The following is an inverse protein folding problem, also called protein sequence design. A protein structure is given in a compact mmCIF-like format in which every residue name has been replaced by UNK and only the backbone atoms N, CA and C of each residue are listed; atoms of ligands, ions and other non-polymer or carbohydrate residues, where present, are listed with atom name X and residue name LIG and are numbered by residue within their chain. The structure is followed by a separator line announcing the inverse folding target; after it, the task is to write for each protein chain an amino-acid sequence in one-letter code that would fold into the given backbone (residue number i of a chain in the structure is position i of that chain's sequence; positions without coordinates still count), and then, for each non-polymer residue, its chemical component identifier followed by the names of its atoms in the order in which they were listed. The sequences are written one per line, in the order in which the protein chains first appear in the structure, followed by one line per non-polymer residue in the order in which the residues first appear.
data_IF_973943774804
#
_entry.id   IF_973943774804
#
_cell.length_a   1.000
_cell.length_b   1.000
_cell.length_c   1.000
_cell.angle_alpha   90.00
_cell.angle_beta   90.00
_cell.angle_gamma   90.00
#
_symmetry.space_group_name_H-M   'P 1'
#
loop_
_entity.id
_entity.type
_entity.pdbx_description
1 polymer ?
#
# COMPACT_ATOMS: atom_id res chain seq x y z
N UNK A 1 -8.85 10.11 -4.06
CA UNK A 1 -10.33 9.96 -5.12
C UNK A 1 -11.18 10.34 -4.39
N UNK A 2 -12.31 10.39 -5.38
CA UNK A 2 -13.82 11.19 -4.85
C UNK A 2 -14.42 9.97 -6.23
N UNK A 3 -15.23 9.94 -5.51
CA UNK A 3 -16.32 8.74 -6.51
C UNK A 3 -17.33 9.59 -6.91
N UNK A 4 -18.02 9.68 -8.06
CA UNK A 4 -18.99 10.85 -8.59
C UNK A 4 -20.02 9.86 -8.48
N UNK A 5 -21.16 10.46 -7.72
CA UNK A 5 -22.63 9.75 -7.76
C UNK A 5 -23.29 9.61 -9.32
N UNK A 6 -23.81 8.45 -9.74
CA UNK A 6 -24.83 8.56 -10.45
C UNK A 6 -26.04 9.64 -10.98
N UNK A 7 -25.84 10.17 -10.03
CA UNK A 7 -27.23 11.44 -10.18
C UNK A 7 -26.17 12.62 -9.80
N UNK A 8 -25.30 12.55 -10.32
CA UNK A 8 -24.12 13.76 -10.08
C UNK A 8 -23.04 13.96 -11.25
N UNK A 9 -23.32 15.34 -11.92
CA UNK A 9 -22.02 15.35 -13.23
C UNK A 9 -20.76 15.67 -12.36
N UNK A 10 -19.79 15.91 -13.38
CA UNK A 10 -18.52 15.93 -12.87
C UNK A 10 -17.75 17.44 -12.77
N UNK A 11 -19.14 18.42 -13.00
CA UNK A 11 -18.35 19.80 -13.32
C UNK A 11 -18.79 19.82 -11.73
N UNK A 12 -20.34 19.51 -11.34
CA UNK A 12 -20.87 19.74 -10.04
C UNK A 12 -20.06 19.45 -8.63
N UNK A 13 -19.28 17.77 -9.09
CA UNK A 13 -18.59 17.58 -7.87
C UNK A 13 -17.17 17.97 -7.56
N UNK A 14 -17.34 18.33 -8.93
CA UNK A 14 -15.66 18.88 -8.79
C UNK A 14 -15.79 20.26 -8.16
N UNK A 15 -16.98 21.11 -8.32
CA UNK A 15 -17.07 22.69 -7.68
C UNK A 15 -17.33 22.25 -5.87
N UNK A 16 -18.20 21.07 -6.11
CA UNK A 16 -18.79 20.74 -4.34
C UNK A 16 -16.85 20.34 -3.51
N UNK A 17 -16.24 19.43 -4.27
CA UNK A 17 -14.44 19.59 -3.53
C UNK A 17 -14.05 20.91 -3.79
N UNK A 18 -13.89 21.78 -4.46
CA UNK A 18 -13.45 23.13 -4.59
C UNK A 18 -14.12 23.74 -3.66
N UNK A 19 -15.46 24.12 -3.14
CA UNK A 19 -15.71 25.03 -2.41
C UNK A 19 -15.19 24.26 -1.44
N UNK A 20 -15.62 22.88 -0.79
CA UNK A 20 -14.92 22.57 0.54
C UNK A 20 -13.69 22.62 0.98
N UNK A 21 -12.70 22.87 -0.15
CA UNK A 21 -10.89 22.98 0.14
C UNK A 21 -10.84 24.19 0.48
N UNK A 22 -11.51 25.23 -0.58
CA UNK A 22 -11.19 26.55 -0.10
C UNK A 22 -11.79 26.81 0.98
N UNK A 23 -13.06 26.49 1.74
CA UNK A 23 -13.41 26.97 2.76
C UNK A 23 -12.36 26.08 3.89
N UNK A 24 -11.08 25.40 3.78
CA UNK A 24 -10.51 25.15 4.73
C UNK A 24 -8.82 25.57 4.72
N UNK A 25 -8.69 25.71 3.43
CA UNK A 25 -7.11 26.41 3.48
C UNK A 25 -7.13 27.87 1.77
N UNK A 26 -6.28 28.90 2.51
CA UNK A 26 -5.84 29.61 1.32
C UNK A 26 -4.66 29.38 0.23
N UNK A 27 -5.31 29.76 -1.01
CA UNK A 27 -4.81 29.20 -2.25
C UNK A 27 -4.08 27.35 -2.15
N UNK A 28 -5.40 26.47 -2.28
CA UNK A 28 -5.24 25.39 -2.28
C UNK A 28 -4.73 24.52 -3.97
N UNK A 29 -3.47 24.08 -3.99
CA UNK A 29 -3.08 23.41 -5.29
C UNK A 29 -3.23 22.37 -5.42
N UNK A 30 -3.45 22.25 -6.29
CA UNK A 30 -3.96 20.38 -6.83
C UNK A 30 -4.04 20.60 -8.18
N UNK A 31 -3.69 18.91 -8.95
CA UNK A 31 -3.91 19.01 -9.86
C UNK A 31 -5.69 18.06 -10.17
N UNK A 32 -6.47 18.12 -11.27
CA UNK A 32 -7.66 17.40 -10.84
C UNK A 32 -7.81 16.48 -11.91
N UNK A 33 -7.55 15.14 -12.38
CA UNK A 33 -7.68 14.50 -13.12
C UNK A 33 -9.17 13.87 -13.28
N UNK A 34 -10.05 13.64 -14.50
CA UNK A 34 -11.03 12.36 -14.54
C UNK A 34 -11.17 11.17 -15.03
N UNK A 35 -11.11 10.63 -14.37
CA UNK A 35 -11.26 8.84 -14.69
C UNK A 35 -12.51 8.23 -14.84
N UNK A 36 -13.48 8.44 -15.73
CA UNK A 36 -14.80 7.79 -15.87
C UNK A 36 -15.28 8.57 -14.73
N UNK A 37 -15.94 7.94 -14.10
CA UNK A 37 -16.96 8.01 -12.31
C UNK A 37 -16.34 8.82 -11.66
N UNK A 38 -14.73 8.88 -11.81
CA UNK A 38 -14.07 9.14 -10.53
C UNK A 38 -13.25 10.66 -10.62
N UNK A 39 -12.99 11.08 -9.54
CA UNK A 39 -12.29 12.08 -9.62
C UNK A 39 -10.82 11.88 -8.85
N UNK A 40 -9.60 12.17 -9.94
CA UNK A 40 -8.59 11.82 -9.34
C UNK A 40 -8.25 13.25 -8.89
N UNK A 41 -7.52 13.90 -7.44
CA UNK A 41 -7.21 15.26 -7.10
C UNK A 41 -5.83 15.00 -6.43
N UNK A 42 -4.86 15.20 -7.11
CA UNK A 42 -3.37 15.32 -6.66
C UNK A 42 -2.82 16.50 -6.45
N UNK A 43 -2.68 17.05 -4.41
CA UNK A 43 -2.24 17.96 -4.60
C UNK A 43 -0.66 17.88 -4.43
N UNK A 44 -0.18 19.20 -4.87
CA UNK A 44 0.87 19.72 -5.10
C UNK A 44 1.63 20.30 -3.81
N UNK A 45 1.07 20.19 -2.74
CA UNK A 45 1.67 20.66 -1.24
C UNK A 45 0.73 20.09 -0.10
N UNK A 46 2.21 19.90 0.80
CA UNK A 46 1.40 19.21 1.94
C UNK A 46 0.77 19.54 2.51
N UNK A 47 0.59 20.86 2.72
CA UNK A 47 -0.84 21.90 3.52
C UNK A 47 -2.19 21.39 2.88
N UNK A 48 -2.47 21.28 1.42
CA UNK A 48 -3.61 20.85 0.63
C UNK A 48 -3.74 19.08 0.77
N UNK A 49 -2.63 18.82 0.87
CA UNK A 49 -2.99 17.26 1.40
C UNK A 49 -3.31 16.84 2.66
N UNK A 50 -2.64 17.76 3.38
CA UNK A 50 -3.52 17.24 4.95
C UNK A 50 -5.27 17.75 4.99
N UNK A 51 -5.33 18.78 3.94
CA UNK A 51 -7.03 19.74 4.39
C UNK A 51 -7.54 18.15 3.60
N UNK A 52 -6.94 17.51 2.35
CA UNK A 52 -7.79 16.41 1.83
C UNK A 52 -8.27 15.29 2.39
N UNK A 53 -6.93 14.73 3.32
CA UNK A 53 -6.91 13.99 4.08
C UNK A 53 -8.43 13.91 5.13
N UNK A 54 -8.84 14.93 5.62
CA UNK A 54 -9.79 15.28 6.30
C UNK A 54 -11.00 15.65 5.61
N UNK A 55 -11.44 15.26 4.36
CA UNK A 55 -12.68 14.81 3.91
C UNK A 55 -12.94 13.62 3.67
N UNK A 56 -14.66 13.64 4.13
CA UNK A 56 -15.24 12.26 4.35
C UNK A 56 -15.01 11.77 3.30
N UNK A 57 -15.46 11.99 2.39
CA UNK A 57 -15.77 11.25 0.68
C UNK A 57 -14.37 11.04 -0.10
N UNK A 58 -13.20 11.30 0.55
CA UNK A 58 -11.67 10.82 -0.28
C UNK A 58 -11.24 9.97 -0.13
N UNK A 59 -10.72 9.13 -0.81
CA UNK A 59 -10.17 7.58 -0.55
C UNK A 59 -8.46 8.21 -1.56
N UNK A 60 -7.60 8.11 -0.43
CA UNK A 60 -6.34 8.74 -0.38
C UNK A 60 -6.41 7.44 -1.35
N UNK A 61 -5.60 7.56 -2.31
CA UNK A 61 -5.19 6.52 -3.76
C UNK A 61 -3.29 7.00 -3.94
N UNK A 62 -2.15 6.11 -2.66
CA UNK A 62 -0.64 6.09 -2.68
C UNK A 62 -0.67 5.52 -4.28
N UNK A 63 0.26 5.47 -4.91
CA UNK A 63 1.16 4.95 -5.72
C UNK A 63 1.33 3.06 -5.02
N UNK A 64 0.98 2.59 -5.93
CA UNK A 64 1.09 1.10 -5.54
C UNK A 64 2.20 0.98 -5.02
N UNK A 65 2.52 -0.11 -3.94
CA UNK A 65 3.73 -0.14 -3.14
C UNK A 65 3.99 -1.83 -4.19
N UNK A 66 5.56 -1.59 -4.28
CA UNK A 66 5.75 -2.69 -4.99
C UNK A 66 5.66 -4.34 -4.09
N UNK A 67 5.42 -5.03 -4.80
CA UNK A 67 5.41 -6.61 -4.73
C UNK A 67 6.28 -7.54 -4.61
N UNK A 68 6.67 -8.27 -3.67
CA UNK A 68 7.74 -9.53 -3.56
C UNK A 68 6.82 -10.62 -3.46
N UNK A 69 8.24 -11.84 -4.04
CA UNK A 69 7.41 -13.01 -3.58
C UNK A 69 8.14 -14.03 -2.70
N UNK A 70 7.94 -14.48 -1.67
CA UNK A 70 9.12 -15.20 -0.99
C UNK A 70 8.36 -17.11 -1.42
N UNK A 71 9.26 -17.88 -1.81
CA UNK A 71 9.36 -18.76 -1.70
C UNK A 71 9.91 -19.95 -1.14
N UNK A 72 8.79 -21.11 -1.40
CA UNK A 72 9.21 -22.20 -0.46
C UNK A 72 8.75 -21.94 0.65
N UNK A 73 7.96 -21.44 1.60
CA UNK A 73 7.97 -21.05 3.05
C UNK A 73 7.00 -22.30 3.00
N UNK A 74 6.84 -22.45 4.62
CA UNK A 74 5.84 -23.65 5.20
C UNK A 74 4.36 -23.30 5.11
N UNK A 75 3.59 -23.84 4.43
CA UNK A 75 2.15 -23.71 4.28
C UNK A 75 1.35 -23.60 5.60
N UNK A 76 1.97 -23.64 6.65
CA UNK A 76 1.48 -23.29 8.26
C UNK A 76 1.40 -21.67 8.65
N UNK A 77 2.49 -21.71 8.51
CA UNK A 77 2.92 -19.92 8.53
C UNK A 77 2.03 -18.66 8.26
N UNK A 78 1.41 -18.06 8.85
CA UNK A 78 0.24 -17.15 9.10
C UNK A 78 0.71 -15.71 8.64
N UNK A 79 0.29 -15.07 7.99
CA UNK A 79 0.57 -13.44 8.35
C UNK A 79 1.13 -12.62 9.18
N UNK A 80 0.75 -13.16 10.48
CA UNK A 80 1.90 -12.55 11.94
C UNK A 80 2.91 -13.39 11.95
N UNK A 81 2.81 -14.47 11.99
CA UNK A 81 4.78 -14.93 12.53
C UNK A 81 5.05 -14.55 11.31
N UNK A 82 4.43 -14.59 9.65
CA UNK A 82 5.65 -14.74 8.75
C UNK A 82 5.88 -12.81 9.20
N UNK A 83 5.72 -12.42 9.62
CA UNK A 83 6.27 -10.86 10.15
C UNK A 83 7.20 -11.15 11.12
N UNK A 84 6.68 -11.65 12.08
CA UNK A 84 8.04 -12.23 13.26
C UNK A 84 9.04 -12.72 12.79
N UNK A 85 9.16 -13.80 11.55
CA UNK A 85 9.70 -14.56 11.36
C UNK A 85 10.95 -13.39 10.41
N UNK A 86 10.58 -12.93 9.50
CA UNK A 86 11.32 -12.17 8.81
C UNK A 86 12.23 -10.78 9.70
N UNK A 87 11.74 -10.91 11.08
CA UNK A 87 12.69 -9.64 12.09
C UNK A 87 13.73 -10.67 12.52
N UNK A 88 12.89 -11.53 13.58
CA UNK A 88 13.35 -12.42 14.19
C UNK A 88 14.98 -13.41 13.44
N UNK A 89 14.60 -14.03 12.16
CA UNK A 89 15.33 -15.02 11.49
C UNK A 89 16.18 -14.19 10.68
N UNK A 90 16.01 -12.95 10.30
CA UNK A 90 16.95 -12.30 8.89
C UNK A 90 17.55 -10.88 9.50
N UNK A 91 18.02 -10.86 10.91
CA UNK A 91 19.01 -9.81 11.25
C UNK A 91 19.74 -8.75 10.40
N UNK A 92 20.62 -10.28 9.60
CA UNK A 92 21.73 -9.60 8.54
C UNK A 92 21.04 -8.97 7.06
N UNK A 93 19.47 -8.93 6.90
CA UNK A 93 19.68 -8.51 6.14
C UNK A 93 18.90 -5.93 6.47
N UNK A 94 18.94 -6.46 7.53
CA UNK A 94 19.11 -5.25 8.34
C UNK A 94 17.52 -4.40 8.10
N UNK A 95 16.52 -5.64 7.95
CA UNK A 95 14.90 -5.02 8.61
C UNK A 95 14.28 -4.72 9.80
N UNK A 96 13.96 -3.17 10.12
CA UNK A 96 13.82 -2.74 11.54
C UNK A 96 12.32 -3.11 11.28
N UNK A 97 11.83 -3.31 12.70
CA UNK A 97 10.49 -3.16 13.04
C UNK A 97 9.64 -2.69 12.30
N UNK A 98 9.84 -1.39 11.99
CA UNK A 98 9.13 0.03 11.45
C UNK A 98 8.61 -0.74 10.19
N UNK A 99 10.10 -1.44 8.89
CA UNK A 99 10.09 -1.71 7.87
C UNK A 99 9.00 -3.23 7.59
N UNK A 100 9.18 -3.82 8.51
CA UNK A 100 8.68 -4.74 8.47
C UNK A 100 7.07 -4.76 8.75
N UNK A 101 6.50 -3.84 9.77
CA UNK A 101 5.19 -3.30 9.76
C UNK A 101 4.41 -2.28 8.91
N UNK A 102 5.53 -2.06 7.50
CA UNK A 102 5.34 -1.46 6.63
C UNK A 102 5.01 -2.22 5.44
N UNK A 103 5.39 -3.66 5.67
CA UNK A 103 5.30 -4.74 4.79
C UNK A 103 3.90 -5.36 4.71
N UNK A 104 3.12 -5.68 3.99
CA UNK A 104 1.74 -6.15 4.29
C UNK A 104 1.75 -7.79 3.29
N UNK A 105 1.78 -8.84 4.15
CA UNK A 105 1.41 -10.20 3.75
C UNK A 105 -0.26 -10.20 2.77
N UNK A 106 -0.22 -10.09 1.54
CA UNK A 106 -1.31 -10.31 0.47
C UNK A 106 -2.36 -11.88 0.76
N UNK A 107 -1.43 -12.83 0.07
CA UNK A 107 -2.11 -13.73 -0.42
C UNK A 107 -1.02 -14.94 -0.47
N UNK A 108 -1.34 -16.18 -0.37
CA UNK A 108 -0.39 -17.16 -0.71
C UNK A 108 -0.63 -18.08 -2.42
N UNK A 109 0.40 -18.40 -2.69
CA UNK A 109 0.52 -18.83 -4.46
C UNK A 109 0.68 -20.26 -3.91
N UNK A 110 0.74 -21.13 -4.94
CA UNK A 110 1.31 -22.59 -4.82
C UNK A 110 0.33 -24.00 -5.23
N UNK A 111 0.53 -24.92 -5.18
CA UNK A 111 -0.60 -26.28 -5.60
C UNK A 111 -1.09 -25.94 -4.00
N UNK A 112 -2.41 -26.95 -4.66
CA UNK A 112 -3.29 -26.87 -3.59
C UNK A 112 -3.13 -28.42 -2.77
N UNK A 113 -2.43 -28.36 -1.31
CA UNK A 113 -2.12 -29.12 -0.56
C UNK A 113 -0.67 -29.92 -0.95
N UNK A 114 -0.09 -28.67 -0.62
CA UNK A 114 1.62 -28.80 -1.23
C UNK A 114 1.79 -28.62 0.59
N UNK A 115 2.91 -28.93 0.72
CA UNK A 115 3.58 -28.65 2.38
C UNK A 115 4.26 -27.20 2.25
N UNK A 116 4.83 -26.68 1.29
CA UNK A 116 5.11 -25.28 0.48
C UNK A 116 4.22 -24.78 0.24
N UNK A 117 4.19 -23.50 0.18
CA UNK A 117 3.50 -22.17 -0.28
C UNK A 117 4.28 -21.00 -0.83
N UNK A 118 4.08 -19.90 -1.64
CA UNK A 118 4.69 -18.73 -2.21
C UNK A 118 4.12 -17.87 -1.60
N UNK A 119 4.66 -16.65 -0.21
CA UNK A 119 4.00 -15.42 -0.01
C UNK A 119 4.29 -14.03 -1.10
N UNK A 120 2.56 -13.88 -1.64
CA UNK A 120 3.17 -12.44 -1.86
C UNK A 120 3.10 -11.58 -0.94
N UNK A 121 3.94 -10.10 -1.42
CA UNK A 121 3.76 -9.04 -0.25
C UNK A 121 4.16 -7.80 -1.10
N UNK A 122 3.33 -7.11 -0.06
CA UNK A 122 3.32 -5.62 -0.78
C UNK A 122 4.37 -5.13 0.25
N UNK A 123 5.61 -4.66 -0.28
CA UNK A 123 6.66 -3.82 0.37
C UNK A 123 6.64 -2.53 0.15
N UNK A 124 7.18 -1.63 1.12
CA UNK A 124 7.95 -0.18 0.56
C UNK A 124 9.07 -0.25 -0.28
N UNK A 125 9.54 0.61 -1.37
CA UNK A 125 10.76 0.67 -2.34
C UNK A 125 11.29 0.28 -1.62
N UNK A 126 12.33 0.95 -0.85
CA UNK A 126 13.28 1.10 0.23
C UNK A 126 13.67 -0.55 0.71
N UNK A 127 12.33 -1.06 0.73
CA UNK A 127 12.99 -2.57 1.34
C UNK A 127 13.47 -3.67 0.25
N UNK A 128 12.78 -3.23 -1.11
CA UNK A 128 13.14 -4.07 -2.20
C UNK A 128 14.76 -4.50 -2.14
N UNK A 129 15.73 -3.42 -2.51
CA UNK A 129 17.08 -4.20 -2.38
C UNK A 129 17.94 -4.67 -1.26
N UNK A 130 16.86 -4.85 0.09
CA UNK A 130 17.64 -5.86 1.10
C UNK A 130 16.98 -7.23 0.78
N UNK A 131 15.76 -7.83 0.03
CA UNK A 131 15.36 -8.72 0.23
C UNK A 131 15.26 -9.29 -0.67
N UNK A 132 15.51 -8.79 -2.35
CA UNK A 132 15.49 -9.08 -3.41
C UNK A 132 16.93 -9.93 -3.78
N UNK A 133 17.00 -11.00 -3.89
CA UNK A 133 18.11 -11.68 -4.69
C UNK A 133 18.84 -12.46 -3.01
N UNK A 134 18.15 -12.35 -1.84
CA UNK A 134 18.76 -12.75 -0.70
C UNK A 134 17.98 -14.35 -0.10
N UNK A 135 18.63 -14.88 0.14
CA UNK A 135 17.79 -16.00 1.17
C UNK A 135 17.40 -15.55 2.47
N UNK A 136 15.84 -15.80 2.65
CA UNK A 136 15.60 -15.21 3.67
C UNK A 136 15.28 -16.62 4.48
N UNK A 137 15.14 -16.67 5.43
CA UNK A 137 14.56 -17.54 6.82
C UNK A 137 13.18 -17.42 7.20
N UNK A 138 12.30 -18.73 7.20
CA UNK A 138 10.99 -18.36 7.82
C UNK A 138 10.55 -19.23 8.35
N UNK A 139 10.27 -19.66 9.30
CA UNK A 139 10.10 -20.98 10.06
C UNK A 139 11.04 -22.26 10.09
N UNK A 140 12.44 -21.53 10.09
CA UNK A 140 13.56 -22.50 10.33
C UNK A 140 13.80 -23.05 9.12
N UNK A 141 13.28 -22.39 7.94
CA UNK A 141 13.50 -23.07 6.57
C UNK A 141 14.20 -21.75 5.64
N UNK A 142 15.00 -21.89 4.69
CA UNK A 142 15.40 -21.37 3.75
C UNK A 142 14.98 -21.18 2.29
N UNK A 143 13.91 -19.93 2.63
CA UNK A 143 13.58 -19.21 1.34
C UNK A 143 13.83 -18.56 0.50
N UNK A 144 13.57 -18.16 -1.02
CA UNK A 144 13.65 -17.83 -1.72
C UNK A 144 13.15 -16.18 -2.38
#
# INVERSE_FOLDING_TARGET
MVEIPQNMTVASAKAGVWETVKSKIKNPRTKTIVSGKSLIIIPDDDNTLDVMRGLQDVIEIGPRKPRVIIYDVDFNIEKDELAECLLVQNTEVGLTDDKVKSMAPLHKLGPRGGDVVHWVLETPANVIPKIENKSLYIGMMRCR
#
